data_IF_401303424071
#
_entry.id   IF_401303424071
#
_cell.length_a   1.000
_cell.length_b   1.000
_cell.length_c   1.000
_cell.angle_alpha   90.00
_cell.angle_beta   90.00
_cell.angle_gamma   90.00
#
_symmetry.space_group_name_H-M   'P 1'
#
loop_
_entity.id
_entity.type
_entity.pdbx_description
1 polymer ?
#
# COMPACT_ATOMS: atom_id res chain seq x y z
N UNK A 1 6.93 -12.52 -23.17
CA UNK A 1 6.68 -11.93 -21.39
C UNK A 1 5.27 -12.85 -21.20
N UNK A 2 5.26 -13.19 -19.92
CA UNK A 2 3.95 -13.61 -18.99
C UNK A 2 3.20 -11.82 -18.67
N UNK A 3 2.16 -11.95 -18.99
CA UNK A 3 1.05 -11.21 -19.44
C UNK A 3 0.66 -10.44 -17.43
N UNK A 4 0.17 -8.96 -17.38
CA UNK A 4 0.08 -8.80 -15.91
C UNK A 4 -0.79 -9.98 -15.09
N UNK A 5 -1.94 -10.58 -15.98
CA UNK A 5 -2.50 -11.26 -14.84
C UNK A 5 -2.13 -12.26 -14.42
N UNK A 6 -1.18 -13.17 -14.86
CA UNK A 6 -0.39 -14.14 -14.75
C UNK A 6 0.98 -14.43 -13.82
N UNK A 7 1.13 -12.57 -13.94
CA UNK A 7 2.54 -11.91 -13.01
C UNK A 7 1.76 -11.80 -12.04
N UNK A 8 0.23 -11.21 -11.58
CA UNK A 8 -0.26 -10.75 -10.19
C UNK A 8 -1.01 -11.55 -9.75
N UNK A 9 -1.16 -12.94 -10.38
CA UNK A 9 -1.94 -13.78 -9.79
C UNK A 9 -0.53 -14.77 -9.05
N UNK A 10 1.12 -14.48 -9.16
CA UNK A 10 1.65 -14.66 -8.47
C UNK A 10 2.02 -13.86 -7.32
N UNK A 11 1.98 -12.51 -6.64
CA UNK A 11 1.77 -12.21 -5.57
C UNK A 11 2.05 -12.67 -4.16
N UNK A 12 2.99 -12.44 -3.76
CA UNK A 12 2.89 -13.26 -2.18
C UNK A 12 1.65 -12.71 -1.30
N UNK A 13 0.80 -13.44 -0.56
CA UNK A 13 0.04 -13.23 0.41
C UNK A 13 0.72 -12.09 1.56
N UNK A 14 1.73 -12.68 1.55
CA UNK A 14 2.46 -11.48 2.64
C UNK A 14 3.99 -11.55 2.13
N UNK A 15 5.01 -10.01 2.48
CA UNK A 15 5.80 -9.60 2.29
C UNK A 15 6.11 -8.73 3.10
N UNK A 16 7.41 -9.29 4.32
CA UNK A 16 7.29 -7.96 5.62
C UNK A 16 6.01 -8.49 6.30
N UNK A 17 5.95 -7.37 7.00
CA UNK A 17 4.27 -6.98 7.38
C UNK A 17 3.32 -6.22 6.26
N UNK A 18 3.72 -6.15 4.84
CA UNK A 18 2.81 -6.14 3.63
C UNK A 18 1.59 -7.41 3.93
N UNK A 19 0.50 -7.23 3.67
CA UNK A 19 0.12 -8.23 2.90
C UNK A 19 -1.05 -7.89 1.77
N UNK A 20 -1.11 -8.82 0.84
CA UNK A 20 -1.88 -8.67 -0.21
C UNK A 20 -3.39 -8.89 -0.69
N UNK A 21 -4.29 -8.09 0.24
CA UNK A 21 -5.46 -8.63 0.02
C UNK A 21 -6.76 -8.81 -0.38
N UNK A 22 -6.06 -8.12 -1.91
CA UNK A 22 -6.87 -8.44 -3.19
C UNK A 22 -6.38 -8.01 -4.57
N UNK A 23 -6.41 -8.89 -5.64
CA UNK A 23 -6.16 -8.53 -6.80
C UNK A 23 -7.75 -8.50 -7.99
N UNK A 24 -7.83 -7.96 -8.28
CA UNK A 24 -8.81 -7.58 -9.27
C UNK A 24 -8.43 -7.22 -11.05
N UNK A 25 -9.49 -7.89 -11.89
CA UNK A 25 -8.52 -7.60 -13.23
C UNK A 25 -9.41 -7.65 -13.82
N UNK A 26 -9.17 -6.56 -15.14
CA UNK A 26 -9.95 -6.16 -16.28
C UNK A 26 -10.43 -4.87 -15.93
N UNK A 27 -10.57 -3.76 -14.55
CA UNK A 27 -11.50 -2.98 -14.57
C UNK A 27 -10.95 -1.57 -14.62
N UNK A 28 -12.18 -0.74 -15.33
CA UNK A 28 -12.10 0.41 -15.22
C UNK A 28 -11.09 1.22 -16.34
N UNK A 29 -10.59 -0.14 -17.17
CA UNK A 29 -9.46 0.49 -17.86
C UNK A 29 -8.45 -0.13 -17.78
N UNK A 30 -8.22 -0.56 -16.57
CA UNK A 30 -6.58 -0.86 -16.07
C UNK A 30 -7.00 -2.64 -16.73
N UNK A 31 -5.74 -3.36 -16.85
CA UNK A 31 -5.50 -4.28 -16.35
C UNK A 31 -5.45 -5.39 -14.86
N UNK A 32 -5.35 -4.52 -14.36
CA UNK A 32 -5.20 -4.95 -12.92
C UNK A 32 -5.53 -3.89 -11.69
N UNK A 33 -6.29 -4.12 -10.60
CA UNK A 33 -6.57 -3.27 -9.20
C UNK A 33 -5.94 -4.36 -8.32
N UNK A 34 -4.84 -3.76 -7.05
CA UNK A 34 -4.19 -4.70 -6.45
C UNK A 34 -4.18 -3.65 -5.04
N UNK A 35 -4.96 -4.47 -4.03
CA UNK A 35 -5.12 -4.17 -2.60
C UNK A 35 -4.13 -4.83 -1.85
N UNK A 36 -3.67 -3.55 -1.36
CA UNK A 36 -2.72 -4.35 -0.12
C UNK A 36 -2.17 -3.23 1.52
N UNK A 37 -1.85 -4.20 2.26
CA UNK A 37 -2.14 -3.10 3.90
C UNK A 37 -0.60 -3.32 4.31
N UNK A 38 -0.29 -1.87 4.56
CA UNK A 38 1.32 -2.20 4.68
C UNK A 38 1.10 -1.05 6.03
N UNK A 39 2.31 -1.66 7.19
CA UNK A 39 2.33 -0.62 8.46
C UNK A 39 2.76 0.52 7.78
N UNK A 40 3.51 0.91 6.98
CA UNK A 40 3.81 2.82 6.89
C UNK A 40 3.95 2.88 5.21
N UNK A 41 4.58 3.65 4.90
CA UNK A 41 4.45 4.57 3.45
C UNK A 41 5.44 4.17 2.48
N UNK A 42 6.62 3.66 3.43
CA UNK A 42 7.99 3.12 3.38
C UNK A 42 7.84 1.90 2.74
N UNK A 43 7.51 0.79 3.45
CA UNK A 43 7.44 -0.82 3.38
C UNK A 43 6.18 -0.63 2.02
N UNK A 44 4.94 0.56 2.06
CA UNK A 44 4.05 0.13 1.09
C UNK A 44 5.00 0.76 -0.33
N UNK A 45 5.67 1.49 -0.25
CA UNK A 45 6.60 1.52 -1.37
C UNK A 45 7.40 0.87 -2.12
N UNK A 46 8.29 -0.22 -0.98
CA UNK A 46 9.40 -1.26 -1.06
C UNK A 46 7.91 -2.59 -1.73
N UNK A 47 7.12 -2.91 -1.45
CA UNK A 47 6.17 -3.58 -1.94
C UNK A 47 5.60 -3.39 -3.51
N UNK A 48 5.48 -2.17 -3.98
CA UNK A 48 5.18 -1.63 -4.66
C UNK A 48 6.29 -1.83 -6.01
N UNK A 49 7.23 -1.18 -5.57
CA UNK A 49 8.49 -1.05 -6.11
C UNK A 49 8.94 -2.45 -6.95
N UNK A 50 9.00 -3.37 -5.41
CA UNK A 50 9.64 -4.92 -5.91
C UNK A 50 8.73 -6.11 -6.67
N UNK A 51 7.47 -5.47 -6.37
CA UNK A 51 6.71 -6.70 -7.02
C UNK A 51 5.57 -6.26 -8.05
N UNK A 52 5.02 -4.96 -8.09
CA UNK A 52 4.66 -4.40 -9.32
C UNK A 52 5.50 -3.48 -10.67
N UNK A 53 5.94 -2.55 -10.00
CA UNK A 53 6.93 -1.33 -10.69
C UNK A 53 8.28 -2.35 -11.86
N UNK A 54 8.90 -2.79 -10.85
CA UNK A 54 10.57 -3.89 -11.24
C UNK A 54 10.31 -5.00 -11.73
N UNK A 55 8.71 -5.56 -11.30
CA UNK A 55 8.64 -6.97 -11.72
C UNK A 55 8.46 -7.20 -13.40
N UNK A 56 8.24 -6.00 -14.19
CA UNK A 56 7.83 -6.16 -15.74
C UNK A 56 8.24 -4.33 -16.20
N UNK A 57 9.23 -3.88 -17.53
CA UNK A 57 9.37 -2.93 -17.60
C UNK A 57 8.35 -2.42 -18.38
N UNK A 58 7.07 -3.18 -18.97
CA UNK A 58 5.92 -2.55 -19.26
C UNK A 58 4.28 -2.06 -18.10
N UNK A 59 4.96 -2.18 -16.99
CA UNK A 59 4.23 -2.23 -16.13
C UNK A 59 3.63 -0.43 -15.96
N UNK A 60 2.72 -0.01 -15.64
CA UNK A 60 2.69 1.22 -15.67
C UNK A 60 1.34 1.31 -14.31
N UNK A 61 2.22 2.31 -13.53
CA UNK A 61 1.03 2.15 -12.24
C UNK A 61 0.76 3.68 -12.58
N UNK A 62 -0.73 4.35 -13.17
CA UNK A 62 -1.74 5.31 -12.93
C UNK A 62 -1.75 5.84 -11.42
N UNK A 63 -2.33 5.13 -10.55
CA UNK A 63 -2.50 6.15 -9.32
C UNK A 63 -2.18 4.85 -7.99
N UNK A 64 -1.59 5.18 -7.15
CA UNK A 64 -1.42 5.00 -5.84
C UNK A 64 -2.45 6.10 -4.98
N UNK A 65 -2.98 5.04 -4.07
CA UNK A 65 -4.15 5.61 -3.32
C UNK A 65 -3.68 4.69 -1.68
N UNK A 66 -3.64 5.41 -0.28
CA UNK A 66 -3.91 5.16 0.78
C UNK A 66 -4.35 5.79 2.03
N UNK A 67 -5.27 5.46 2.69
CA UNK A 67 -5.85 5.53 3.70
C UNK A 67 -4.94 5.10 5.00
N UNK A 68 -4.50 5.94 6.16
CA UNK A 68 -4.50 5.10 7.32
C UNK A 68 -5.38 5.02 7.98
N UNK A 69 -5.27 3.39 8.31
CA UNK A 69 -6.31 2.95 9.40
C UNK A 69 -5.75 2.95 11.21
N UNK A 70 -5.08 4.07 11.16
CA UNK A 70 -4.40 3.93 12.56
C UNK A 70 -5.26 5.13 13.00
N UNK A 71 -5.96 5.11 14.42
CA UNK A 71 -7.07 6.03 14.77
C UNK A 71 -5.85 7.71 14.97
N UNK A 72 -6.62 8.80 14.16
CA UNK A 72 -6.04 9.84 14.62
C UNK A 72 -5.73 9.81 15.91
N UNK A 73 -4.46 9.95 16.74
CA UNK A 73 -4.44 10.38 18.18
C UNK A 73 -4.83 11.47 18.37
N UNK A 74 -6.26 12.25 19.09
CA UNK A 74 -6.10 13.07 19.45
C UNK A 74 -5.33 13.66 20.32
N UNK A 75 -4.96 15.14 19.82
CA UNK A 75 -3.66 15.54 20.29
C UNK A 75 -3.83 16.53 21.96
N UNK A 76 -2.86 15.47 22.70
CA UNK A 76 -3.12 15.51 23.73
C UNK A 76 -2.77 16.84 24.65
N UNK A 77 -3.79 17.35 24.89
CA UNK A 77 -3.63 18.66 25.50
C UNK A 77 -3.05 18.27 27.14
N UNK A 78 -1.71 18.52 26.54
CA UNK A 78 -0.80 18.58 28.23
C UNK A 78 -1.22 20.02 28.57
N UNK A 79 -2.40 20.19 29.34
CA UNK A 79 -2.95 21.13 30.16
C UNK A 79 -1.59 21.20 31.12
N UNK A 80 -0.72 23.03 30.58
CA UNK A 80 0.44 23.51 31.13
C UNK A 80 -0.03 23.95 32.63
N UNK A 81 -0.46 22.77 33.77
CA UNK A 81 -0.30 23.34 35.37
C UNK A 81 0.37 24.48 35.31
N UNK A 82 -0.62 25.69 35.99
CA UNK A 82 0.00 27.17 36.54
C UNK A 82 0.56 26.78 37.81
N UNK A 83 2.42 27.16 37.18
CA UNK A 83 2.96 26.80 38.48
C UNK A 83 2.26 28.00 39.35
N UNK A 84 1.86 28.08 40.61
CA UNK A 84 2.08 29.11 41.78
C UNK A 84 3.61 29.33 42.35
N UNK A 85 4.19 30.97 41.78
CA UNK A 85 4.33 31.90 43.32
C UNK A 85 4.71 33.17 42.84
#
# INVERSE_FOLDING_TARGET
MEGAAQRLQKLPQRWLECTTEKVIFGTGGYDAVVFFIAPDIVEANQYIDKYLRDSDPLTIIDTVIGESIRPLAEPSTHSAIKSPV
#
